data_IF_411784340741
#
_entry.id   IF_411784340741
#
_cell.length_a   1.000
_cell.length_b   1.000
_cell.length_c   1.000
_cell.angle_alpha   90.00
_cell.angle_beta   90.00
_cell.angle_gamma   90.00
#
_symmetry.space_group_name_H-M   'P 1'
#
loop_
_entity.id
_entity.type
_entity.pdbx_description
1 polymer ?
#
# COMPACT_ATOMS: atom_id res chain seq x y z
N UNK A 1 -23.64 -49.13 -44.30
CA UNK A 1 -24.97 -47.70 -44.14
C UNK A 1 -24.96 -46.41 -44.77
N UNK A 2 -25.47 -45.96 -45.75
CA UNK A 2 -25.57 -44.72 -46.29
C UNK A 2 -26.21 -43.71 -45.86
N UNK A 3 -26.26 -42.69 -45.23
CA UNK A 3 -27.16 -41.60 -45.67
C UNK A 3 -26.45 -40.21 -44.47
N UNK A 4 -25.90 -39.27 -45.00
CA UNK A 4 -26.33 -38.11 -45.60
C UNK A 4 -27.65 -37.25 -44.77
N UNK A 5 -27.44 -35.87 -44.01
CA UNK A 5 -28.52 -34.62 -43.97
C UNK A 5 -27.07 -33.83 -43.37
N UNK A 6 -26.62 -32.74 -43.99
CA UNK A 6 -27.41 -31.27 -44.23
C UNK A 6 -27.88 -30.24 -43.61
N UNK A 7 -27.20 -29.25 -42.54
CA UNK A 7 -27.69 -27.65 -43.16
C UNK A 7 -29.15 -27.94 -41.66
N UNK A 8 -28.80 -27.26 -40.61
CA UNK A 8 -29.74 -26.01 -40.08
C UNK A 8 -29.02 -24.67 -40.20
N UNK A 9 -28.76 -23.39 -40.73
CA UNK A 9 -28.59 -22.43 -40.40
C UNK A 9 -29.31 -21.37 -39.79
N UNK A 10 -28.97 -20.69 -38.76
CA UNK A 10 -29.72 -19.45 -38.23
C UNK A 10 -28.91 -19.04 -37.03
N UNK A 11 -28.53 -18.20 -37.16
CA UNK A 11 -28.77 -16.81 -38.05
C UNK A 11 -29.90 -15.71 -36.67
N UNK A 12 -29.14 -15.09 -35.42
CA UNK A 12 -29.72 -13.86 -35.22
C UNK A 12 -28.74 -13.12 -34.68
N UNK A 13 -27.85 -12.40 -35.00
CA UNK A 13 -28.34 -10.71 -34.06
C UNK A 13 -28.46 -10.13 -33.51
N UNK A 14 -27.80 -9.10 -33.16
CA UNK A 14 -28.32 -7.78 -32.23
C UNK A 14 -28.53 -8.27 -31.02
N UNK A 15 -27.86 -7.27 -29.81
CA UNK A 15 -28.36 -6.36 -29.33
C UNK A 15 -26.68 -5.57 -28.23
N UNK A 16 -26.09 -4.96 -29.47
CA UNK A 16 -25.51 -3.78 -28.58
C UNK A 16 -26.28 -2.33 -27.78
N UNK A 17 -26.00 -2.14 -26.53
CA UNK A 17 -26.31 -0.90 -25.91
C UNK A 17 -25.27 -0.41 -25.49
N UNK A 18 -25.09 0.92 -25.78
CA UNK A 18 -23.94 1.65 -25.26
C UNK A 18 -24.54 2.47 -23.80
N UNK A 19 -24.26 2.33 -22.92
CA UNK A 19 -24.60 3.41 -21.93
C UNK A 19 -23.34 4.21 -21.77
N UNK A 20 -23.21 5.00 -22.61
CA UNK A 20 -22.32 6.54 -22.33
C UNK A 20 -23.09 6.81 -21.54
N UNK A 21 -22.47 7.01 -19.73
CA UNK A 21 -23.07 7.78 -18.88
C UNK A 21 -21.63 9.22 -18.73
N UNK A 22 -22.70 10.46 -19.52
CA UNK A 22 -21.79 11.73 -19.05
C UNK A 22 -21.74 12.08 -17.77
N UNK A 23 -21.05 12.07 -17.25
CA UNK A 23 -20.42 12.82 -15.90
C UNK A 23 -20.28 13.99 -15.86
N UNK A 24 -21.22 15.02 -14.73
CA UNK A 24 -21.59 15.53 -15.06
C UNK A 24 -20.01 16.54 -13.45
N UNK A 25 -19.45 17.56 -13.80
CA UNK A 25 -18.53 18.29 -12.68
C UNK A 25 -19.03 18.30 -11.62
N UNK A 26 -18.65 17.53 -10.71
CA UNK A 26 -18.84 17.56 -8.66
C UNK A 26 -18.21 18.60 -8.53
N UNK A 27 -19.39 19.70 -7.63
CA UNK A 27 -18.87 20.80 -6.87
C UNK A 27 -17.99 20.50 -5.67
N UNK A 28 -16.59 21.21 -5.72
CA UNK A 28 -15.93 20.99 -5.04
C UNK A 28 -16.00 21.36 -3.28
N UNK A 29 -16.10 20.11 -2.44
CA UNK A 29 -16.69 21.03 -1.45
C UNK A 29 -15.18 21.92 -0.65
N UNK A 30 -15.43 23.26 -0.77
CA UNK A 30 -14.50 24.36 -0.20
C UNK A 30 -14.55 23.72 1.94
N UNK A 31 -13.26 23.38 2.18
CA UNK A 31 -12.52 22.56 3.44
C UNK A 31 -12.68 24.00 4.16
N UNK A 32 -13.26 24.78 5.17
CA UNK A 32 -12.20 26.16 5.85
C UNK A 32 -11.61 25.26 7.06
N UNK A 33 -10.23 26.00 7.24
CA UNK A 33 -9.59 25.38 8.55
C UNK A 33 -9.84 26.01 9.58
N UNK A 34 -10.35 24.64 10.51
CA UNK A 34 -10.69 24.76 11.71
C UNK A 34 -9.86 25.26 12.35
N UNK A 35 -10.42 26.49 13.06
CA UNK A 35 -9.97 27.63 14.58
C UNK A 35 -9.19 26.54 15.46
N UNK A 36 -9.25 26.03 15.71
CA UNK A 36 -9.06 24.49 16.79
C UNK A 36 -7.50 25.87 18.23
N UNK A 37 -8.79 26.91 19.53
CA UNK A 37 -8.26 27.42 20.04
C UNK A 37 -7.73 26.41 21.01
N UNK A 38 -6.25 26.32 21.43
CA UNK A 38 -6.19 25.44 22.79
C UNK A 38 -6.83 25.39 24.15
N UNK A 39 -7.30 24.70 24.54
CA UNK A 39 -7.98 25.00 25.69
C UNK A 39 -6.80 24.94 26.84
N UNK A 40 -6.22 25.36 27.94
CA UNK A 40 -5.34 25.10 28.68
C UNK A 40 -5.65 23.88 29.79
N UNK A 41 -5.01 22.91 29.67
CA UNK A 41 -5.17 21.51 30.46
C UNK A 41 -4.64 22.34 31.82
N UNK A 42 -5.08 21.59 32.60
CA UNK A 42 -4.38 21.84 34.08
C UNK A 42 -3.38 20.66 34.63
N UNK A 43 -2.54 21.29 34.62
CA UNK A 43 -0.76 20.39 35.06
C UNK A 43 -0.99 19.76 36.17
N UNK A 44 -0.78 18.30 36.60
CA UNK A 44 -0.51 17.87 37.44
C UNK A 44 0.71 18.65 38.26
N UNK A 45 0.57 18.33 39.88
CA UNK A 45 1.93 19.20 40.46
C UNK A 45 2.75 17.85 40.41
N UNK A 46 4.32 18.56 39.64
CA UNK A 46 5.43 17.39 39.57
C UNK A 46 6.42 17.46 40.96
N UNK A 47 6.59 16.63 40.72
CA UNK A 47 7.11 16.35 41.98
C UNK A 47 8.74 16.69 41.86
N UNK A 48 8.99 17.32 42.73
CA UNK A 48 10.77 17.66 42.92
C UNK A 48 11.12 16.37 43.85
N UNK A 49 12.47 15.69 43.62
CA UNK A 49 12.72 14.95 44.29
C UNK A 49 13.72 16.00 44.99
N UNK A 50 14.02 15.51 46.75
CA UNK A 50 14.51 16.36 47.57
C UNK A 50 16.01 16.80 47.50
N UNK A 51 17.03 16.13 45.95
CA UNK A 51 18.18 16.37 45.88
C UNK A 51 18.33 17.65 44.72
N UNK A 52 16.51 18.30 44.32
CA UNK A 52 16.68 19.26 43.58
C UNK A 52 16.66 20.41 44.43
N UNK A 53 16.10 20.48 45.44
CA UNK A 53 15.70 21.05 46.48
C UNK A 53 16.52 22.97 46.21
N UNK A 54 16.04 23.92 45.92
CA UNK A 54 16.71 25.15 45.86
C UNK A 54 17.61 25.13 44.56
N UNK A 55 17.39 24.23 43.79
CA UNK A 55 18.23 24.62 42.71
C UNK A 55 16.76 25.25 41.26
N UNK A 56 17.48 26.29 40.71
CA UNK A 56 16.15 27.34 39.74
C UNK A 56 16.15 25.89 38.42
N UNK A 57 14.62 25.69 38.28
CA UNK A 57 14.28 24.96 37.35
C UNK A 57 14.66 25.48 35.99
N UNK A 58 15.50 24.64 34.86
CA UNK A 58 15.70 24.80 33.57
C UNK A 58 14.29 25.41 33.02
N UNK A 59 14.27 26.99 32.83
CA UNK A 59 13.09 27.23 31.96
C UNK A 59 13.38 26.85 30.71
N UNK A 60 12.46 26.00 29.83
CA UNK A 60 12.64 26.18 28.54
C UNK A 60 11.99 27.61 27.80
N UNK A 61 12.41 27.79 27.01
CA UNK A 61 11.86 28.99 26.33
C UNK A 61 10.39 28.31 25.54
N UNK A 62 9.44 28.96 25.23
CA UNK A 62 8.74 28.86 24.42
C UNK A 62 9.11 28.27 22.82
N UNK A 63 8.37 27.29 22.88
CA UNK A 63 8.80 26.97 20.93
C UNK A 63 8.49 27.67 20.49
N UNK A 64 9.48 28.22 19.74
CA UNK A 64 8.31 29.37 18.49
C UNK A 64 8.47 27.91 17.38
N UNK A 65 7.59 27.45 16.95
CA UNK A 65 6.95 27.26 15.55
C UNK A 65 7.50 27.69 14.46
N UNK A 66 8.16 28.05 13.92
CA UNK A 66 8.12 28.03 12.30
C UNK A 66 7.68 27.02 11.57
N UNK A 67 6.74 27.56 11.04
CA UNK A 67 6.15 26.89 10.24
C UNK A 67 6.67 26.49 8.69
N UNK A 68 7.53 25.32 9.09
CA UNK A 68 8.39 25.10 7.44
C UNK A 68 7.72 24.41 6.75
N UNK A 69 7.81 24.69 5.67
CA UNK A 69 7.22 23.62 4.63
C UNK A 69 7.46 22.44 4.65
N UNK A 70 6.84 21.08 4.97
CA UNK A 70 7.06 19.64 4.97
C UNK A 70 7.35 19.47 3.52
N UNK A 71 8.72 19.05 3.67
CA UNK A 71 9.26 18.51 2.24
C UNK A 71 8.51 17.52 1.76
N UNK A 72 8.20 17.25 0.84
CA UNK A 72 6.93 16.25 0.41
C UNK A 72 7.93 15.19 -0.01
N UNK A 73 6.93 14.18 0.61
CA UNK A 73 7.67 12.40 0.40
C UNK A 73 7.40 12.48 -1.37
N UNK A 74 8.61 11.77 -1.69
CA UNK A 74 9.28 11.56 -2.94
C UNK A 74 8.40 10.14 -3.22
N UNK A 75 7.57 10.18 -4.37
CA UNK A 75 6.76 8.74 -4.88
C UNK A 75 7.96 8.12 -5.27
N UNK A 76 7.48 6.48 -5.19
CA UNK A 76 8.55 5.28 -5.35
C UNK A 76 8.70 5.44 -6.83
N UNK A 77 9.82 5.32 -7.34
CA UNK A 77 10.72 5.49 -8.35
C UNK A 77 9.44 4.56 -9.19
N UNK A 78 9.28 4.80 -10.18
CA UNK A 78 8.35 4.11 -11.09
C UNK A 78 9.63 3.09 -12.28
N UNK A 79 8.96 1.62 -12.04
CA UNK A 79 9.58 0.29 -12.65
C UNK A 79 8.85 -0.05 -13.80
N UNK A 80 9.40 -0.73 -14.74
CA UNK A 80 8.95 -1.71 -15.85
C UNK A 80 8.27 -3.53 -15.35
N UNK A 81 7.43 -3.25 -16.07
CA UNK A 81 7.10 -5.18 -15.90
C UNK A 81 8.27 -6.06 -15.46
N UNK A 82 9.15 -5.66 -16.57
CA UNK A 82 10.47 -6.75 -16.73
C UNK A 82 11.07 -6.61 -15.24
N UNK A 83 11.55 -5.16 -15.01
CA UNK A 83 12.01 -4.69 -13.20
C UNK A 83 10.89 -5.43 -12.27
N UNK A 84 9.78 -5.70 -12.53
CA UNK A 84 8.75 -6.06 -11.36
C UNK A 84 8.98 -7.57 -11.03
N UNK A 85 9.05 -8.45 -12.27
CA UNK A 85 9.09 -9.76 -12.53
C UNK A 85 10.33 -10.02 -12.25
N UNK A 86 11.60 -9.61 -12.22
CA UNK A 86 12.82 -9.81 -11.41
C UNK A 86 12.98 -9.69 -9.90
N UNK A 87 12.42 -8.28 -9.72
CA UNK A 87 12.14 -8.59 -8.22
C UNK A 87 10.93 -9.50 -7.60
N UNK A 88 9.97 -10.00 -8.19
CA UNK A 88 9.42 -10.59 -7.68
C UNK A 88 9.59 -12.41 -7.46
N UNK A 89 10.52 -12.83 -8.68
CA UNK A 89 11.41 -13.69 -8.88
C UNK A 89 12.48 -14.33 -7.54
N UNK A 90 13.06 -12.46 -7.36
CA UNK A 90 14.05 -12.56 -6.12
C UNK A 90 13.79 -12.79 -5.30
N UNK A 91 12.59 -12.07 -4.97
CA UNK A 91 11.79 -12.20 -3.14
C UNK A 91 11.32 -13.72 -3.38
N UNK A 92 10.94 -14.70 -4.20
CA UNK A 92 10.63 -15.78 -4.20
C UNK A 92 12.00 -16.92 -3.68
N UNK A 93 12.39 -16.94 -4.80
CA UNK A 93 13.98 -17.17 -4.38
C UNK A 93 14.26 -17.22 -3.31
N UNK A 94 14.35 -15.79 -2.49
CA UNK A 94 15.12 -15.58 -1.49
C UNK A 94 14.39 -16.21 0.21
N UNK A 95 13.53 -16.09 -0.12
CA UNK A 95 12.60 -16.83 0.71
C UNK A 95 12.05 -18.52 0.66
N UNK A 96 12.02 -18.94 -0.39
CA UNK A 96 12.11 -20.84 -0.31
C UNK A 96 13.54 -21.47 -0.38
N UNK A 97 14.86 -20.01 -0.27
CA UNK A 97 16.15 -20.66 0.05
C UNK A 97 16.14 -20.56 1.25
N UNK A 98 16.21 -19.43 1.99
CA UNK A 98 17.02 -18.67 3.21
C UNK A 98 15.77 -18.54 4.10
N UNK A 99 14.44 -18.96 3.69
CA UNK A 99 13.62 -18.76 4.95
C UNK A 99 13.48 -19.90 6.13
N UNK A 100 13.87 -19.51 7.71
CA UNK A 100 14.09 -20.12 8.82
C UNK A 100 13.04 -20.82 9.13
N UNK A 101 12.14 -20.70 8.64
CA UNK A 101 10.26 -21.43 8.96
C UNK A 101 9.81 -22.19 7.42
N UNK A 102 10.36 -23.14 7.38
CA UNK A 102 10.11 -23.84 5.59
C UNK A 102 8.42 -23.81 5.72
N UNK A 103 8.30 -24.24 6.80
CA UNK A 103 6.79 -24.35 6.73
C UNK A 103 5.57 -23.43 6.67
N UNK A 104 6.28 -22.46 7.11
CA UNK A 104 5.51 -21.22 6.29
C UNK A 104 5.10 -20.99 4.95
N UNK A 105 6.44 -21.01 4.62
CA UNK A 105 6.16 -21.21 3.15
C UNK A 105 5.29 -22.04 2.79
N UNK A 106 3.97 -21.70 2.80
CA UNK A 106 2.61 -22.84 2.28
C UNK A 106 2.50 -22.32 0.96
N UNK A 107 1.55 -23.49 -0.01
CA UNK A 107 1.57 -23.35 -1.16
C UNK A 107 0.53 -22.63 -0.93
N UNK A 108 -0.34 -22.01 -0.56
CA UNK A 108 -1.03 -20.67 -0.85
C UNK A 108 -0.40 -19.29 -1.05
N UNK A 109 1.00 -19.36 -0.10
CA UNK A 109 1.72 -18.45 -0.29
C UNK A 109 2.61 -18.74 -1.75
N UNK A 110 2.89 -19.63 -2.26
CA UNK A 110 3.29 -19.70 -3.49
C UNK A 110 2.03 -19.34 -4.45
N UNK A 111 0.87 -19.86 -4.54
CA UNK A 111 -0.18 -19.21 -4.71
C UNK A 111 -0.65 -18.06 -5.35
N UNK A 112 -0.08 -17.09 -3.62
CA UNK A 112 -0.05 -16.13 -4.33
C UNK A 112 1.55 -15.10 -4.86
N UNK A 113 2.61 -15.28 -4.99
CA UNK A 113 3.00 -15.11 -5.28
C UNK A 113 2.56 -15.27 -7.38
N UNK A 114 2.36 -16.82 -7.50
CA UNK A 114 1.58 -16.82 -8.74
C UNK A 114 1.09 -15.73 -9.77
N UNK A 115 -0.17 -15.26 -8.55
CA UNK A 115 -1.38 -14.26 -8.92
C UNK A 115 -0.63 -13.36 -9.31
N UNK A 116 0.26 -12.89 -8.03
CA UNK A 116 1.26 -11.10 -8.20
C UNK A 116 2.08 -11.52 -9.57
N UNK A 117 2.46 -12.72 -9.91
CA UNK A 117 2.90 -12.52 -11.46
C UNK A 117 2.49 -12.61 -12.90
N UNK A 118 1.32 -12.99 -12.64
CA UNK A 118 0.30 -12.57 -13.57
C UNK A 118 -0.51 -11.29 -13.67
N UNK A 119 -0.76 -10.70 -12.49
CA UNK A 119 -0.93 -8.97 -12.26
C UNK A 119 -0.03 -8.27 -12.85
N UNK A 120 0.97 -8.67 -12.49
CA UNK A 120 2.42 -8.16 -13.74
C UNK A 120 2.40 -7.79 -14.74
N UNK A 121 2.55 -9.13 -15.29
CA UNK A 121 1.80 -9.48 -16.74
C UNK A 121 0.88 -9.01 -17.24
N UNK A 122 -0.18 -8.75 -16.42
CA UNK A 122 -1.51 -7.95 -17.04
C UNK A 122 -0.91 -5.79 -16.91
N UNK A 123 -0.19 -6.17 -16.33
CA UNK A 123 0.31 -3.77 -16.19
C UNK A 123 -0.19 -3.98 -15.11
N UNK A 124 0.70 -4.22 -13.86
CA UNK A 124 0.47 -4.01 -12.52
C UNK A 124 1.06 -2.77 -12.49
N UNK A 125 0.49 -1.23 -12.23
CA UNK A 125 1.62 -0.12 -12.02
C UNK A 125 2.07 -0.59 -10.99
N UNK A 126 3.29 0.55 -10.36
CA UNK A 126 4.56 0.03 -9.60
C UNK A 126 3.70 0.63 -8.06
N UNK A 127 3.12 1.34 -7.50
CA UNK A 127 2.85 1.15 -6.31
C UNK A 127 1.72 -0.26 -5.55
N UNK A 128 1.22 -0.43 -6.85
CA UNK A 128 0.65 -1.59 -6.75
C UNK A 128 1.49 -2.89 -6.44
N UNK A 129 2.34 -3.05 -7.33
CA UNK A 129 3.25 -4.10 -7.18
C UNK A 129 4.08 -3.63 -6.12
N UNK A 130 4.61 -2.83 -5.36
CA UNK A 130 5.17 -2.15 -4.10
C UNK A 130 4.19 -2.70 -2.75
N UNK A 131 2.85 -2.50 -2.70
CA UNK A 131 2.14 -2.71 -2.00
C UNK A 131 1.76 -4.56 -2.15
N UNK A 132 1.88 -5.15 -3.23
CA UNK A 132 1.83 -7.08 -3.53
C UNK A 132 3.12 -7.36 -2.65
N UNK A 133 4.33 -6.43 -2.77
CA UNK A 133 5.45 -7.11 -1.98
C UNK A 133 5.39 -6.91 -0.66
N UNK A 134 4.86 -5.91 -0.13
CA UNK A 134 4.83 -5.76 1.32
C UNK A 134 3.73 -7.22 2.07
N UNK A 135 2.49 -7.54 1.05
CA UNK A 135 1.35 -8.65 1.51
C UNK A 135 2.31 -9.57 1.37
N UNK A 136 3.09 -10.07 0.46
CA UNK A 136 3.55 -11.59 0.35
C UNK A 136 4.72 -11.78 1.15
N UNK A 137 5.66 -10.71 1.87
CA UNK A 137 6.40 -10.83 3.04
C UNK A 137 5.45 -11.06 4.29
N UNK A 138 4.66 -10.01 4.34
CA UNK A 138 3.18 -9.92 5.63
C UNK A 138 2.62 -11.76 5.16
N UNK A 139 2.27 -12.47 4.12
CA UNK A 139 1.70 -13.15 4.55
C UNK A 139 2.95 -14.74 5.06
N UNK A 140 3.73 -14.70 5.28
CA UNK A 140 4.74 -15.39 5.92
C UNK A 140 4.53 -15.51 7.38
N UNK A 141 3.86 -14.51 8.01
CA UNK A 141 2.93 -14.77 9.18
C UNK A 141 4.37 -14.67 10.23
N UNK A 142 5.24 -13.95 10.15
CA UNK A 142 6.26 -13.53 11.03
C UNK A 142 6.80 -12.04 11.40
N UNK A 143 7.14 -11.86 12.23
CA UNK A 143 7.35 -10.37 12.72
C UNK A 143 8.21 -9.53 12.35
N UNK A 144 9.53 -10.56 11.61
CA UNK A 144 10.90 -9.92 11.82
C UNK A 144 11.27 -10.11 9.73
N UNK A 145 10.82 -10.47 9.02
CA UNK A 145 10.32 -9.99 7.47
C UNK A 145 9.41 -9.00 7.59
N UNK A 146 10.36 -8.06 6.58
CA UNK A 146 10.03 -7.12 5.69
C UNK A 146 10.38 -6.52 4.35
N UNK A 147 9.79 -5.75 3.57
CA UNK A 147 9.50 -5.48 2.54
C UNK A 147 10.36 -3.81 2.15
N UNK A 148 11.27 -3.71 2.37
CA UNK A 148 11.24 -1.99 2.30
C UNK A 148 11.45 -1.45 0.59
N UNK A 149 10.59 -0.69 0.76
CA UNK A 149 10.14 0.08 -0.66
C UNK A 149 11.36 1.44 -1.00
N UNK A 150 11.77 1.86 -1.87
CA UNK A 150 12.43 2.66 -2.43
C UNK A 150 11.70 3.97 -1.60
N UNK A 151 10.67 4.62 -1.30
CA UNK A 151 10.00 5.75 -0.97
C UNK A 151 9.18 5.26 0.12
#
# INVERSE_FOLDING_TARGET
>A
MPYRSRLALAALLSLSCSLARVALPRPTPTLSPPTSTPKPTPIPPVYLPPQCAGTPVATIPAATTMALPTIGVAGNPEIDAETQLAVLEDLRSAVETNYVVPEAVSEDWRARVDATRAAIEAGLATDAFYTRMRELVSALGDDHSYFQTPA
#
